data_IF_627363841584
#
_entry.id   IF_627363841584
#
_cell.length_a   1.000
_cell.length_b   1.000
_cell.length_c   1.000
_cell.angle_alpha   90.00
_cell.angle_beta   90.00
_cell.angle_gamma   90.00
#
_symmetry.space_group_name_H-M   'P 1'
#
loop_
_entity.id
_entity.type
_entity.pdbx_description
1 polymer ?
#
# COMPACT_ATOMS: atom_id res chain seq x y z
N UNK A 1 12.59 8.40 -12.22
CA UNK A 1 11.05 7.85 -12.35
C UNK A 1 11.04 7.02 -10.82
N UNK A 2 9.44 6.92 -10.29
CA UNK A 2 9.46 5.41 -9.15
C UNK A 2 9.32 4.77 -10.14
N UNK A 3 9.92 3.52 -10.05
CA UNK A 3 9.96 1.89 -10.31
C UNK A 3 8.41 2.08 -9.89
N UNK A 4 7.46 1.04 -11.21
CA UNK A 4 6.44 0.13 -9.94
C UNK A 4 6.32 -1.25 -9.18
N UNK A 5 7.43 -1.71 -8.87
CA UNK A 5 7.64 -2.91 -8.02
C UNK A 5 7.48 -2.08 -6.72
N UNK A 6 8.49 -0.90 -6.55
CA UNK A 6 8.24 0.10 -5.15
C UNK A 6 6.95 0.37 -4.75
N UNK A 7 5.65 0.75 -6.10
CA UNK A 7 4.35 1.32 -5.43
C UNK A 7 3.22 -0.33 -5.42
N UNK A 8 3.82 -1.43 -5.93
CA UNK A 8 3.08 -2.66 -5.89
C UNK A 8 2.69 -2.60 -3.99
N UNK A 9 3.99 -2.97 -3.44
CA UNK A 9 3.77 -3.51 -2.31
C UNK A 9 3.11 -1.98 -1.08
N UNK A 10 3.37 -1.14 -1.58
CA UNK A 10 2.42 0.20 -0.66
C UNK A 10 0.97 -0.06 -1.32
N UNK A 11 0.42 -0.04 -2.88
CA UNK A 11 -0.58 -0.37 -2.75
C UNK A 11 -1.74 -1.80 -2.56
N UNK A 12 -1.20 -2.42 -2.74
CA UNK A 12 -1.25 -3.73 -1.77
C UNK A 12 -1.71 -3.56 -0.29
N UNK A 13 -1.02 -2.95 0.28
CA UNK A 13 -1.23 -2.59 1.84
C UNK A 13 -2.66 -1.70 2.16
N UNK A 14 -2.64 -0.84 1.07
CA UNK A 14 -3.33 0.25 0.79
C UNK A 14 -4.79 -0.33 0.38
N UNK A 15 -4.87 -1.22 -0.09
CA UNK A 15 -6.22 -2.04 -1.22
C UNK A 15 -6.58 -2.70 0.35
N UNK A 16 -5.63 -3.71 1.35
CA UNK A 16 -6.45 -4.52 2.02
C UNK A 16 -6.88 -3.37 3.40
N UNK A 17 -6.25 -2.52 3.87
CA UNK A 17 -6.55 -1.69 4.83
C UNK A 17 -7.46 -0.87 4.63
N UNK A 18 -7.82 -0.23 3.61
CA UNK A 18 -9.05 0.73 2.91
C UNK A 18 -10.23 0.07 2.87
N UNK A 19 -10.26 -1.28 2.36
CA UNK A 19 -11.18 -2.43 1.89
C UNK A 19 -11.60 -3.43 3.14
N UNK A 20 -11.25 -2.88 4.18
CA UNK A 20 -11.17 -4.03 5.06
C UNK A 20 -11.22 -5.27 5.18
N UNK A 21 -10.36 -6.19 3.85
CA UNK A 21 -10.40 -7.55 3.86
C UNK A 21 -9.92 -7.88 4.60
N UNK A 22 -10.39 -8.50 5.83
CA UNK A 22 -10.37 -9.49 6.92
C UNK A 22 -9.70 -10.64 6.29
N UNK A 23 -8.67 -10.88 7.53
CA UNK A 23 -7.70 -12.11 7.10
C UNK A 23 -7.22 -12.59 5.64
N UNK A 24 -6.96 -11.28 4.74
CA UNK A 24 -6.28 -11.67 3.51
C UNK A 24 -5.01 -10.17 3.73
N UNK A 25 -3.85 -11.32 3.77
CA UNK A 25 -2.37 -10.88 4.02
C UNK A 25 -1.54 -10.20 2.27
N UNK A 26 -1.93 -8.57 2.69
CA UNK A 26 -1.27 -7.78 1.13
C UNK A 26 -0.30 -8.88 0.04
N UNK A 27 0.71 -9.25 1.14
CA UNK A 27 1.15 -10.32 0.77
C UNK A 27 0.80 -11.21 -0.60
N UNK A 28 -0.18 -11.95 -0.24
CA UNK A 28 -0.65 -12.89 -0.98
C UNK A 28 -1.52 -11.84 -2.64
N UNK A 29 -1.48 -11.09 -2.48
CA UNK A 29 -2.28 -10.02 -3.67
C UNK A 29 -0.94 -10.70 -4.82
N UNK A 30 -1.48 -11.34 -6.09
CA UNK A 30 -0.43 -11.51 -7.32
C UNK A 30 -0.38 -9.93 -7.62
N UNK A 31 1.26 -9.43 -8.31
CA UNK A 31 0.61 -7.93 -8.67
C UNK A 31 -0.27 -7.74 -9.88
N UNK A 32 -0.51 -9.34 -11.00
CA UNK A 32 -1.17 -9.33 -12.23
C UNK A 32 -2.54 -10.01 -11.65
N UNK A 33 -3.16 -9.85 -10.42
CA UNK A 33 -4.27 -10.43 -10.28
C UNK A 33 -5.35 -9.21 -10.37
N UNK A 34 -6.72 -9.68 -10.74
CA UNK A 34 -7.76 -8.71 -11.02
C UNK A 34 -8.18 -8.37 -9.69
N UNK A 35 -8.40 -7.11 -9.28
CA UNK A 35 -9.17 -6.30 -8.59
C UNK A 35 -10.43 -6.62 -8.29
N UNK A 36 -10.94 -6.71 -9.96
CA UNK A 36 -12.44 -6.68 -9.75
C UNK A 36 -13.08 -7.99 -10.51
N UNK A 37 -14.31 -8.34 -10.01
CA UNK A 37 -15.21 -9.10 -10.43
C UNK A 37 -14.31 -10.89 -9.84
N UNK A 38 -13.79 -11.59 -10.71
CA UNK A 38 -13.44 -12.59 -10.51
C UNK A 38 -11.55 -13.08 -9.58
N UNK A 39 -11.05 -12.02 -9.57
CA UNK A 39 -10.29 -11.72 -8.45
C UNK A 39 -10.33 -11.63 -6.67
N UNK A 40 -10.06 -10.38 -6.82
CA UNK A 40 -10.12 -9.82 -5.33
C UNK A 40 -11.75 -9.59 -5.23
N UNK A 41 -12.70 -10.06 -6.32
CA UNK A 41 -14.12 -9.76 -5.38
C UNK A 41 -13.93 -8.10 -5.54
N UNK A 42 -13.92 -6.86 -5.53
CA UNK A 42 -14.34 -6.01 -5.63
C UNK A 42 -15.68 -5.63 -6.66
N UNK A 43 -16.53 -4.55 -5.64
CA UNK A 43 -17.29 -3.87 -6.37
C UNK A 43 -16.66 -2.53 -6.53
N UNK A 44 -18.27 -1.79 -7.44
CA UNK A 44 -17.32 -0.64 -7.80
C UNK A 44 -17.68 0.44 -6.73
N UNK A 45 -18.56 0.31 -5.84
CA UNK A 45 -18.18 1.07 -4.32
C UNK A 45 -16.79 1.01 -3.94
N UNK A 46 -16.21 -0.32 -3.66
CA UNK A 46 -14.61 -0.33 -3.21
C UNK A 46 -13.94 0.37 -4.41
N UNK A 47 -14.40 0.20 -5.34
CA UNK A 47 -13.15 1.12 -6.53
C UNK A 47 -13.43 2.37 -6.17
N UNK A 48 -14.31 3.31 -5.81
CA UNK A 48 -14.64 4.68 -5.24
C UNK A 48 -13.73 5.12 -4.14
N UNK A 49 -14.00 3.84 -3.12
CA UNK A 49 -13.29 4.06 -2.02
C UNK A 49 -11.54 4.35 -2.27
N UNK A 50 -11.23 3.06 -3.04
CA UNK A 50 -9.91 2.51 -3.48
C UNK A 50 -9.00 3.86 -3.97
N UNK A 51 -10.10 4.40 -4.63
CA UNK A 51 -10.03 5.57 -5.66
C UNK A 51 -9.19 7.07 -4.95
N UNK A 52 -10.54 7.03 -4.08
CA UNK A 52 -10.28 8.18 -3.08
C UNK A 52 -8.96 8.25 -1.99
N UNK A 53 -8.13 6.78 -1.49
CA UNK A 53 -8.15 6.55 -0.48
C UNK A 53 -6.14 6.78 -1.35
N UNK A 54 -6.17 6.24 -3.04
CA UNK A 54 -5.17 6.67 -3.82
C UNK A 54 -4.61 7.74 -3.60
N UNK A 55 -5.73 8.77 -4.28
CA UNK A 55 -5.49 10.20 -4.69
C UNK A 55 -5.12 11.10 -2.80
N UNK A 56 -5.30 10.34 -1.40
CA UNK A 56 -4.99 10.96 -0.56
C UNK A 56 -3.50 10.51 -0.36
N UNK A 57 -3.29 9.07 -0.47
CA UNK A 57 -1.87 8.46 -0.31
C UNK A 57 -0.67 8.82 -0.61
N UNK A 58 -0.99 9.22 -2.24
CA UNK A 58 -0.28 9.85 -3.44
C UNK A 58 0.06 11.31 -3.61
N UNK A 59 -1.34 11.75 -3.39
CA UNK A 59 -1.31 13.52 -3.42
C UNK A 59 -1.56 13.79 -5.16
N UNK A 60 -2.36 12.95 -5.71
CA UNK A 60 -2.80 12.89 -7.14
C UNK A 60 -3.80 13.11 -7.46
N UNK A 61 -4.48 13.65 -8.51
CA UNK A 61 -5.97 13.65 -9.22
C UNK A 61 -6.16 12.14 -9.60
N UNK A 62 -7.28 11.75 -9.63
CA UNK A 62 -7.68 10.71 -10.64
C UNK A 62 -8.73 10.82 -11.38
N UNK A 63 -8.76 11.18 -12.90
CA UNK A 63 -9.80 12.14 -13.72
C UNK A 63 -10.74 11.41 -13.59
N UNK A 64 -12.13 11.19 -13.19
CA UNK A 64 -13.72 10.56 -13.31
C UNK A 64 -13.40 10.51 -14.65
N UNK A 65 -13.96 8.96 -14.59
CA UNK A 65 -13.67 8.51 -16.44
C UNK A 65 -12.51 7.64 -16.64
N UNK A 66 -11.31 7.59 -16.19
CA UNK A 66 -9.86 7.12 -16.20
C UNK A 66 -9.43 5.96 -15.23
N UNK A 67 -10.76 5.63 -14.14
CA UNK A 67 -11.31 4.85 -13.68
C UNK A 67 -11.77 3.54 -14.57
N UNK A 68 -11.39 3.85 -15.33
CA UNK A 68 -11.90 2.34 -16.56
C UNK A 68 -11.14 1.31 -15.98
N UNK A 69 -12.14 0.41 -16.08
CA UNK A 69 -11.61 -1.22 -16.03
C UNK A 69 -10.19 -1.63 -16.29
N UNK A 70 -8.86 -0.74 -17.45
CA UNK A 70 -7.81 -1.02 -17.53
C UNK A 70 -7.32 -0.58 -16.87
N UNK A 71 -7.26 1.04 -15.87
CA UNK A 71 -6.03 1.10 -14.89
C UNK A 71 -5.94 0.39 -13.58
N UNK A 72 -7.27 0.35 -12.95
CA UNK A 72 -7.83 -0.92 -12.27
C UNK A 72 -8.23 -1.82 -12.39
N UNK A 73 -7.25 -3.19 -13.47
CA UNK A 73 -7.04 -4.17 -13.64
C UNK A 73 -6.42 -5.26 -12.62
N UNK A 74 -5.25 -4.34 -12.46
CA UNK A 74 -4.44 -5.22 -11.47
C UNK A 74 -3.67 -4.34 -10.73
N UNK A 75 -2.43 -4.91 -9.62
CA UNK A 75 -2.10 -3.68 -9.30
C UNK A 75 -0.37 -3.63 -9.72
N UNK A 76 -0.26 -4.16 -10.65
CA UNK A 76 0.86 -3.77 -11.50
C UNK A 76 0.27 -2.91 -12.75
N UNK A 77 -0.86 -2.73 -13.08
CA UNK A 77 -1.32 -1.64 -14.11
C UNK A 77 -1.44 -0.49 -13.17
N UNK A 78 -2.58 -0.19 -12.08
CA UNK A 78 -2.13 0.78 -10.93
C UNK A 78 -1.04 1.23 -10.87
N UNK A 79 -0.04 0.56 -10.63
CA UNK A 79 1.49 1.23 -10.10
C UNK A 79 2.42 1.87 -11.63
N UNK A 80 2.43 1.09 -12.64
CA UNK A 80 2.63 1.96 -13.41
C UNK A 80 1.91 2.93 -13.96
N UNK A 81 0.83 3.14 -13.74
CA UNK A 81 -0.24 4.40 -14.11
C UNK A 81 0.24 5.93 -12.89
N UNK A 82 0.41 5.15 -11.88
CA UNK A 82 0.92 5.88 -10.77
C UNK A 82 2.41 6.65 -11.24
N UNK A 83 3.37 5.30 -11.07
CA UNK A 83 4.80 5.33 -11.44
C UNK A 83 4.72 6.69 -12.50
N UNK A 84 4.33 6.80 -13.09
CA UNK A 84 4.06 8.16 -14.50
C UNK A 84 3.73 9.42 -14.24
N UNK A 85 2.86 9.54 -12.86
CA UNK A 85 2.20 10.55 -12.46
C UNK A 85 3.12 11.06 -11.48
N UNK A 86 3.92 10.38 -10.23
CA UNK A 86 4.62 10.41 -9.54
C UNK A 86 5.87 11.23 -9.72
N UNK A 87 6.04 12.42 -9.48
CA UNK A 87 7.17 13.05 -9.03
C UNK A 87 8.22 12.09 -8.32
N UNK A 88 9.58 11.88 -8.55
CA UNK A 88 10.65 11.35 -7.87
C UNK A 88 10.45 12.58 -6.45
N UNK A 89 9.88 11.91 -5.80
CA UNK A 89 9.89 12.91 -4.03
C UNK A 89 9.09 12.06 -3.43
N UNK A 90 10.42 11.52 -2.39
CA UNK A 90 10.67 10.56 -1.19
C UNK A 90 9.40 10.15 -0.58
N UNK A 91 9.50 8.81 -0.22
CA UNK A 91 8.51 7.71 0.52
C UNK A 91 9.02 9.22 1.55
N UNK A 92 7.42 9.32 2.32
CA UNK A 92 7.73 9.92 3.41
C UNK A 92 6.78 8.16 4.28
N UNK A 93 7.97 7.27 4.65
CA UNK A 93 7.91 6.79 5.85
C UNK A 93 8.98 7.62 6.67
N UNK A 94 8.24 8.48 7.32
CA UNK A 94 7.95 9.50 8.62
C UNK A 94 7.47 8.49 9.43
N UNK A 95 6.67 7.21 9.55
CA UNK A 95 6.47 6.41 10.87
C UNK A 95 7.16 5.19 10.42
N UNK A 96 8.87 4.69 10.45
CA UNK A 96 8.99 2.93 11.06
C UNK A 96 8.82 3.47 12.59
N UNK A 97 7.92 2.57 13.15
CA UNK A 97 8.05 2.38 14.54
C UNK A 97 9.30 1.60 15.32
N UNK A 98 10.24 2.70 16.11
CA UNK A 98 11.44 1.86 16.35
C UNK A 98 11.30 1.26 17.20
N UNK A 99 11.37 -0.41 16.68
CA UNK A 99 11.62 -1.63 17.36
C UNK A 99 12.91 -2.28 16.65
N UNK A 100 13.78 -1.45 16.74
CA UNK A 100 15.31 -2.14 17.19
C UNK A 100 16.45 -1.83 18.07
N UNK A 101 15.97 -2.68 19.52
CA UNK A 101 17.21 -3.00 20.00
C UNK A 101 17.00 -3.09 21.47
N UNK A 102 16.37 -4.70 21.85
CA UNK A 102 16.39 -5.47 22.85
C UNK A 102 17.77 -5.91 22.86
N UNK A 103 18.86 -5.15 23.49
CA UNK A 103 20.19 -5.36 23.83
C UNK A 103 20.11 -5.19 25.84
N UNK A 104 19.41 -6.50 26.33
CA UNK A 104 20.20 -7.52 27.08
C UNK A 104 21.41 -6.46 27.42
N UNK A 105 21.06 -6.35 28.49
CA UNK A 105 21.51 -7.60 29.82
C UNK A 105 21.49 -6.89 31.36
N UNK A 106 20.86 -7.90 32.11
CA UNK A 106 21.24 -7.70 33.73
C UNK A 106 22.44 -7.21 34.30
N UNK A 107 21.83 -5.96 35.50
CA UNK A 107 23.63 -5.53 36.09
C UNK A 107 22.73 -5.91 37.66
N UNK A 108 22.30 -6.99 37.87
CA UNK A 108 22.08 -6.94 39.00
C UNK A 108 23.48 -7.04 39.51
N UNK A 109 23.72 -5.94 40.53
CA UNK A 109 24.70 -6.65 41.55
C UNK A 109 24.79 -5.87 42.68
N UNK A 110 23.79 -6.11 43.97
CA UNK A 110 23.90 -5.98 45.67
C UNK A 110 24.71 -4.71 45.90
N UNK A 111 23.75 -4.56 47.37
CA UNK A 111 24.51 -3.43 47.93
C UNK A 111 25.80 -3.54 48.77
N UNK A 112 26.39 -2.41 49.54
CA UNK A 112 27.15 -2.39 50.38
C UNK A 112 27.44 -0.93 51.00
N UNK A 113 27.48 -0.59 51.97
CA UNK A 113 27.61 -0.50 53.14
C UNK A 113 26.51 0.56 53.71
#
# INVERSE_FOLDING_TARGET
>A
MVAAEELAPRLKRLIVGTLRLEGLDPESIGDDQLLFGEGLGLDSIDALELVVAIEREFAIAIPEGKVDHDVFHSVRTLAVWLAERLPQGDPSDSSQPSQQSVRRSARSRAPAS
#
